data_IF_641116866522
#
_entry.id   IF_641116866522
#
_cell.length_a   1.000
_cell.length_b   1.000
_cell.length_c   1.000
_cell.angle_alpha   90.00
_cell.angle_beta   90.00
_cell.angle_gamma   90.00
#
_symmetry.space_group_name_H-M   'P 1'
#
loop_
_entity.id
_entity.type
_entity.pdbx_description
1 polymer ?
#
# COMPACT_ATOMS: atom_id res chain seq x y z
N UNK A 1 25.81 -31.00 40.20
CA UNK A 1 25.64 -31.57 38.75
C UNK A 1 23.67 -31.44 38.54
N UNK A 2 22.85 -31.02 39.53
CA UNK A 2 21.86 -30.10 39.55
C UNK A 2 21.33 -28.67 38.63
N UNK A 3 22.26 -28.10 39.01
CA UNK A 3 22.08 -26.64 38.14
C UNK A 3 22.47 -26.60 36.66
N UNK A 4 23.84 -26.96 36.37
CA UNK A 4 23.57 -26.87 34.99
C UNK A 4 22.66 -27.72 34.00
N UNK A 5 21.78 -28.88 34.23
CA UNK A 5 20.97 -29.29 33.62
C UNK A 5 19.58 -28.35 33.71
N UNK A 6 19.18 -27.80 34.78
CA UNK A 6 18.52 -26.26 34.62
C UNK A 6 18.85 -25.28 33.64
N UNK A 7 19.89 -24.86 33.96
CA UNK A 7 20.75 -23.49 32.41
C UNK A 7 20.17 -24.30 31.46
N UNK A 8 20.60 -25.38 31.19
CA UNK A 8 20.52 -25.98 29.40
C UNK A 8 18.79 -26.54 29.11
N UNK A 9 18.09 -26.45 29.95
CA UNK A 9 16.49 -26.38 30.24
C UNK A 9 15.81 -25.63 29.26
N UNK A 10 16.43 -24.48 30.38
CA UNK A 10 15.94 -22.97 30.09
C UNK A 10 16.36 -22.55 28.87
N UNK A 11 18.20 -22.71 28.78
CA UNK A 11 18.74 -22.25 27.28
C UNK A 11 18.06 -23.17 26.03
N UNK A 12 17.24 -24.26 26.26
CA UNK A 12 16.55 -24.97 25.11
C UNK A 12 15.57 -24.98 24.89
N UNK A 13 14.87 -24.46 25.85
CA UNK A 13 13.34 -23.30 25.87
C UNK A 13 13.31 -22.07 25.29
N UNK A 14 14.49 -21.32 25.55
CA UNK A 14 14.63 -20.19 24.45
C UNK A 14 14.50 -20.51 23.19
N UNK A 15 15.56 -21.33 22.95
CA UNK A 15 15.78 -21.53 21.53
C UNK A 15 14.62 -21.98 21.10
N UNK A 16 14.01 -22.98 21.62
CA UNK A 16 12.65 -23.39 21.01
C UNK A 16 11.47 -22.53 20.91
N UNK A 17 11.45 -21.57 21.55
CA UNK A 17 10.39 -20.23 21.59
C UNK A 17 10.99 -19.47 20.43
N UNK A 18 12.27 -19.17 20.38
CA UNK A 18 12.97 -18.21 19.08
C UNK A 18 12.69 -18.98 17.66
N UNK A 19 13.00 -20.15 17.60
CA UNK A 19 12.95 -21.03 16.16
C UNK A 19 11.25 -20.94 16.32
N UNK A 20 10.17 -21.02 17.11
CA UNK A 20 8.75 -20.92 16.64
C UNK A 20 8.40 -19.09 16.23
N UNK A 21 9.34 -18.36 16.77
CA UNK A 21 8.75 -16.85 16.85
C UNK A 21 9.47 -16.29 15.37
N UNK A 22 10.41 -17.12 14.86
CA UNK A 22 11.53 -16.19 13.32
C UNK A 22 10.21 -16.83 12.18
N UNK A 23 9.73 -17.62 12.10
CA UNK A 23 9.18 -17.61 11.12
C UNK A 23 7.93 -17.01 10.25
N UNK A 24 7.19 -16.33 11.44
CA UNK A 24 6.38 -15.61 12.11
C UNK A 24 6.87 -13.67 11.57
N UNK A 25 8.30 -13.73 11.99
CA UNK A 25 8.75 -12.24 11.46
C UNK A 25 9.51 -12.53 10.48
N UNK A 26 9.87 -13.48 9.66
CA UNK A 26 10.70 -13.68 8.68
C UNK A 26 9.02 -13.90 7.57
N UNK A 27 7.75 -13.76 7.96
CA UNK A 27 6.92 -14.05 6.93
C UNK A 27 6.93 -12.96 6.00
N UNK A 28 7.36 -13.01 4.75
CA UNK A 28 7.31 -12.36 4.00
C UNK A 28 5.87 -12.53 2.91
N UNK A 29 5.21 -11.26 3.51
CA UNK A 29 3.45 -11.41 2.67
C UNK A 29 3.80 -11.77 1.68
N UNK A 30 3.26 -12.25 0.65
CA UNK A 30 2.89 -12.47 -0.99
C UNK A 30 2.07 -12.32 -1.11
N UNK A 31 2.22 -10.70 -1.76
CA UNK A 31 1.10 -10.13 -1.85
C UNK A 31 0.18 -10.50 -3.21
N UNK A 32 -1.14 -10.68 -2.79
CA UNK A 32 -1.74 -10.57 -3.97
C UNK A 32 -1.88 -9.69 -4.79
N UNK A 33 -1.38 -9.59 -5.72
CA UNK A 33 -1.40 -8.23 -6.75
C UNK A 33 -3.19 -7.78 -6.53
N UNK A 34 -3.03 -7.26 -5.92
CA UNK A 34 -4.81 -5.83 -5.51
C UNK A 34 -4.89 -5.13 -6.62
N UNK A 35 -3.61 -4.45 -7.17
CA UNK A 35 -4.13 -3.37 -8.33
C UNK A 35 -2.97 -3.94 -9.72
N UNK A 36 -4.28 -4.04 -10.63
CA UNK A 36 -3.46 -4.77 -11.91
C UNK A 36 -3.25 -4.37 -12.89
N UNK A 37 -1.89 -4.57 -13.80
CA UNK A 37 -2.03 -3.27 -14.92
C UNK A 37 -2.93 -2.77 -15.38
N UNK A 38 -3.43 -1.62 -16.22
CA UNK A 38 -4.60 -0.66 -16.20
C UNK A 38 -5.61 -0.36 -15.34
N UNK A 39 -5.32 -0.86 -14.04
CA UNK A 39 -6.23 -0.60 -13.02
C UNK A 39 -5.87 1.33 -12.86
N UNK A 40 -7.50 1.97 -12.64
CA UNK A 40 -7.45 3.26 -12.37
C UNK A 40 -8.29 3.68 -11.91
N UNK A 41 -8.01 4.44 -10.55
CA UNK A 41 -9.34 5.55 -9.74
C UNK A 41 -9.20 6.77 -9.95
N UNK A 42 -10.88 6.99 -9.78
CA UNK A 42 -11.21 8.61 -10.34
C UNK A 42 -11.06 8.80 -8.98
N UNK A 43 -10.72 10.68 -8.97
CA UNK A 43 -11.25 11.46 -7.61
C UNK A 43 -12.71 11.52 -7.44
N UNK A 44 -13.56 10.72 -6.61
CA UNK A 44 -14.90 11.28 -6.27
C UNK A 44 -15.42 9.85 -6.35
N UNK A 45 -14.75 9.08 -6.49
CA UNK A 45 -15.57 7.44 -6.57
C UNK A 45 -15.27 7.31 -4.75
N UNK A 46 -15.97 6.22 -4.69
CA UNK A 46 -16.02 5.86 -3.13
C UNK A 46 -15.42 4.65 -2.63
N UNK A 47 -14.55 4.11 -3.30
CA UNK A 47 -13.31 2.74 -3.00
C UNK A 47 -12.59 3.30 -2.86
N UNK A 48 -11.57 2.71 -2.09
CA UNK A 48 -9.98 3.03 -2.31
C UNK A 48 -9.18 2.15 -3.47
N UNK A 49 -7.84 2.40 -4.08
CA UNK A 49 -7.58 2.15 -5.69
C UNK A 49 -7.26 0.39 -4.75
N UNK A 50 -6.76 0.64 -3.03
CA UNK A 50 -5.91 -0.59 -2.98
C UNK A 50 -5.96 -0.46 -1.33
N UNK A 51 -6.44 -1.52 -0.79
CA UNK A 51 -6.51 -2.02 0.80
C UNK A 51 -5.76 -2.83 1.24
N UNK A 52 -4.64 -3.00 2.41
CA UNK A 52 -3.84 -3.96 2.83
C UNK A 52 -4.33 -5.02 3.15
N UNK A 53 -3.70 -6.04 3.28
CA UNK A 53 -4.39 -7.18 3.83
C UNK A 53 -5.51 -7.86 5.23
N UNK A 54 -4.45 -7.07 5.93
CA UNK A 54 -4.82 -6.82 7.43
C UNK A 54 -5.87 -5.70 7.49
N UNK A 55 -6.46 -5.35 6.24
CA UNK A 55 -7.33 -3.78 6.19
C UNK A 55 -7.67 -2.23 7.00
N UNK A 56 -5.48 -2.48 7.81
CA UNK A 56 -5.52 -1.45 8.05
C UNK A 56 -5.22 -0.09 7.66
N UNK A 57 -4.77 -0.55 6.43
CA UNK A 57 -4.55 1.07 5.48
C UNK A 57 -5.13 0.62 3.93
N UNK A 58 -5.42 1.71 3.54
CA UNK A 58 -6.12 2.12 2.30
C UNK A 58 -4.99 3.01 1.52
N UNK A 59 -5.48 2.54 -0.26
CA UNK A 59 -4.80 3.92 -0.77
C UNK A 59 -5.80 4.11 -2.23
N UNK A 60 -5.87 5.65 -2.35
CA UNK A 60 -6.91 6.27 -2.86
C UNK A 60 -6.46 7.84 -2.94
N UNK A 61 -8.13 8.35 -3.21
CA UNK A 61 -8.38 9.81 -3.49
C UNK A 61 -9.41 10.11 -1.82
N UNK A 62 -8.61 10.75 -1.06
CA UNK A 62 -9.68 11.54 0.16
C UNK A 62 -10.30 12.69 0.05
N UNK A 63 -11.67 12.93 -0.26
CA UNK A 63 -12.17 13.85 -0.30
C UNK A 63 -11.69 15.27 0.79
N UNK A 64 -11.13 16.38 0.54
CA UNK A 64 -10.96 17.61 1.15
C UNK A 64 -12.30 18.04 1.65
N UNK A 65 -12.48 18.83 3.02
CA UNK A 65 -13.98 19.44 2.92
C UNK A 65 -14.72 18.12 3.27
N UNK A 66 -16.05 19.01 3.95
CA UNK A 66 -17.14 18.47 3.97
C UNK A 66 -18.16 18.94 2.87
N UNK A 67 -19.81 18.06 3.38
CA UNK A 67 -20.63 18.33 2.10
C UNK A 67 -21.19 19.46 1.34
N UNK A 68 -20.96 20.38 2.13
CA UNK A 68 -21.07 21.84 1.69
C UNK A 68 -19.73 22.37 0.74
N UNK A 69 -18.89 21.70 1.08
CA UNK A 69 -17.44 22.62 0.31
C UNK A 69 -17.71 23.40 -1.23
N UNK A 70 -17.39 24.24 -1.55
CA UNK A 70 -17.72 24.96 -2.81
C UNK A 70 -16.82 24.15 -3.61
N UNK A 71 -15.92 23.57 -3.30
CA UNK A 71 -14.77 22.61 -4.61
C UNK A 71 -14.66 21.24 -3.95
N UNK A 72 -15.15 20.29 -4.95
CA UNK A 72 -14.93 19.04 -4.73
C UNK A 72 -13.57 18.70 -4.93
N UNK A 73 -12.56 18.89 -3.51
CA UNK A 73 -10.81 18.75 -3.92
C UNK A 73 -10.49 17.44 -3.22
N UNK A 74 -9.58 16.98 -3.44
CA UNK A 74 -8.91 15.45 -3.53
C UNK A 74 -8.16 15.37 -3.30
N UNK A 75 -7.62 14.20 -2.21
CA UNK A 75 -6.05 14.24 -2.37
C UNK A 75 -6.01 12.95 -2.05
N UNK A 76 -4.67 12.85 -2.91
CA UNK A 76 -3.70 11.13 -3.30
C UNK A 76 -3.62 11.03 -1.99
N UNK A 77 -3.52 9.85 -0.99
CA UNK A 77 -3.16 9.38 -0.05
C UNK A 77 -3.21 8.28 0.49
N UNK A 78 -2.29 7.74 1.55
CA UNK A 78 -2.47 6.45 2.26
C UNK A 78 -2.93 6.89 3.71
N UNK A 79 -4.55 5.87 4.20
CA UNK A 79 -5.03 6.46 5.54
C UNK A 79 -4.97 4.94 5.99
N UNK A 80 -5.46 5.34 7.91
CA UNK A 80 -6.16 4.09 8.90
C UNK A 80 -7.21 3.93 8.16
N UNK A 81 -7.34 2.29 7.51
CA UNK A 81 -9.10 2.38 7.09
C UNK A 81 -9.91 2.17 8.52
N UNK A 82 -9.45 1.59 9.62
CA UNK A 82 -10.04 1.07 10.44
C UNK A 82 -10.82 1.87 11.83
N UNK A 83 -9.94 2.80 11.70
CA UNK A 83 -9.74 3.99 12.51
C UNK A 83 -10.34 5.44 12.10
N UNK A 84 -12.26 5.32 12.63
CA UNK A 84 -13.13 6.26 12.50
C UNK A 84 -12.89 7.81 12.12
N UNK A 85 -11.57 8.21 12.94
CA UNK A 85 -10.52 9.51 13.08
C UNK A 85 -9.94 9.28 11.69
N UNK A 86 -10.23 9.89 10.58
CA UNK A 86 -9.67 9.87 9.08
C UNK A 86 -7.87 10.06 9.53
N UNK A 87 -6.81 9.48 9.72
CA UNK A 87 -5.54 9.73 9.70
C UNK A 87 -4.89 8.79 8.48
N UNK A 88 -4.22 10.58 7.92
CA UNK A 88 -3.11 10.36 6.96
C UNK A 88 -1.88 9.82 7.15
N UNK A 89 -1.03 8.86 6.73
CA UNK A 89 0.27 8.77 7.32
C UNK A 89 0.93 8.89 6.11
N UNK A 90 0.22 9.18 4.69
CA UNK A 90 1.22 9.66 3.43
C UNK A 90 -0.19 10.50 2.16
N UNK A 91 0.98 11.38 2.07
CA UNK A 91 -0.63 12.36 0.90
C UNK A 91 0.60 12.90 0.15
N UNK A 92 0.36 12.89 -1.18
CA UNK A 92 1.15 13.79 -2.44
C UNK A 92 1.10 15.24 -1.77
N UNK A 93 2.05 15.83 -1.59
CA UNK A 93 2.66 16.93 -1.10
C UNK A 93 1.51 17.99 -0.70
N UNK A 94 0.54 17.78 -0.48
CA UNK A 94 -0.78 18.63 -0.01
C UNK A 94 -1.24 19.23 -1.11
N UNK A 95 -1.35 18.91 -2.70
CA UNK A 95 -1.75 19.52 -3.60
C UNK A 95 -3.03 18.61 -4.01
N UNK A 96 -4.11 19.57 -3.83
CA UNK A 96 -5.28 18.49 -3.91
C UNK A 96 -5.81 18.16 -5.17
N UNK A 97 -6.23 17.87 -5.61
CA UNK A 97 -7.26 17.83 -7.17
C UNK A 97 -8.10 17.32 -7.20
N UNK A 98 -8.49 18.35 -8.03
CA UNK A 98 -10.36 18.66 -8.34
C UNK A 98 -11.04 17.11 -8.82
N UNK A 99 -12.54 16.91 -9.25
CA UNK A 99 -13.25 15.16 -9.18
C UNK A 99 -12.30 15.49 -10.32
N UNK A 100 -12.48 14.01 -10.64
CA UNK A 100 -12.24 13.32 -12.14
C UNK A 100 -10.95 13.69 -12.38
N UNK A 101 -9.84 13.68 -11.56
CA UNK A 101 -8.57 13.46 -11.49
C UNK A 101 -8.66 12.06 -11.57
N UNK A 102 -7.17 11.27 -11.67
CA UNK A 102 -7.11 9.85 -11.76
C UNK A 102 -6.05 9.20 -11.53
N UNK A 103 -5.83 8.25 -10.34
CA UNK A 103 -4.44 7.99 -10.50
C UNK A 103 -4.66 6.38 -10.45
N UNK A 104 -3.43 6.22 -12.25
CA UNK A 104 -3.70 4.65 -12.58
C UNK A 104 -2.46 3.92 -12.89
N UNK A 105 -2.48 2.85 -12.70
CA UNK A 105 -0.92 1.77 -12.94
C UNK A 105 -1.53 1.42 -14.23
N UNK A 106 -0.16 2.09 -14.96
CA UNK A 106 -0.51 2.14 -16.49
C UNK A 106 0.08 0.79 -16.65
N UNK A 107 -0.34 -0.05 -18.47
CA UNK A 107 0.37 -1.08 -18.83
C UNK A 107 1.71 -0.93 -18.55
N UNK A 108 2.33 0.19 -18.80
CA UNK A 108 3.63 0.52 -18.64
C UNK A 108 3.96 0.36 -17.42
N UNK A 109 3.39 0.02 -16.19
CA UNK A 109 3.94 -0.46 -14.96
C UNK A 109 4.54 0.59 -13.87
N UNK A 110 4.09 2.17 -14.70
CA UNK A 110 4.04 3.30 -13.67
C UNK A 110 2.52 3.34 -13.32
N UNK A 111 2.88 4.02 -11.70
CA UNK A 111 2.27 4.77 -11.16
C UNK A 111 2.10 6.21 -11.43
N UNK A 112 0.51 6.31 -12.40
CA UNK A 112 0.73 7.91 -12.76
C UNK A 112 -0.52 8.59 -12.15
N UNK A 113 -0.44 9.93 -11.26
CA UNK A 113 -1.41 10.91 -11.01
C UNK A 113 -2.18 11.96 -12.45
N UNK A 114 -2.98 11.85 -13.04
CA UNK A 114 -3.34 12.79 -13.76
C UNK A 114 -4.81 13.42 -13.54
N UNK A 115 -4.19 15.09 -13.90
CA UNK A 115 -5.56 15.95 -13.72
C UNK A 115 -6.80 15.64 -14.22
N UNK A 116 -8.12 16.32 -14.20
CA UNK A 116 -9.30 15.68 -15.20
C UNK A 116 -9.68 15.73 -16.37
N UNK A 117 -8.10 16.36 -17.04
CA UNK A 117 -7.94 16.43 -18.82
C UNK A 117 -7.60 15.25 -19.19
N UNK A 118 -6.78 14.74 -18.45
CA UNK A 118 -5.63 13.44 -18.10
C UNK A 118 -4.18 14.09 -18.42
N UNK A 119 -4.12 15.19 -17.67
CA UNK A 119 -2.37 15.99 -18.05
C UNK A 119 -1.56 14.84 -16.93
N UNK A 120 -0.73 14.62 -17.15
CA UNK A 120 0.18 14.02 -16.21
C UNK A 120 0.81 15.16 -15.16
N UNK A 121 0.23 14.64 -13.89
CA UNK A 121 0.87 15.67 -12.57
C UNK A 121 1.87 15.02 -11.92
N UNK A 122 2.18 13.66 -11.92
CA UNK A 122 2.48 12.79 -11.01
C UNK A 122 2.83 11.83 -11.74
N UNK A 123 4.21 11.19 -11.51
CA UNK A 123 4.92 9.98 -11.78
C UNK A 123 5.35 9.27 -10.31
N UNK A 124 5.40 8.14 -10.30
CA UNK A 124 6.24 7.20 -9.43
C UNK A 124 7.56 7.32 -9.69
N UNK A 125 8.85 7.44 -9.55
CA UNK A 125 9.86 6.91 -9.82
C UNK A 125 9.99 5.69 -9.45
N UNK A 126 10.20 5.00 -10.58
CA UNK A 126 10.42 3.25 -10.81
C UNK A 126 12.19 3.50 -11.30
N UNK A 127 12.58 2.14 -10.59
CA UNK A 127 13.76 1.66 -11.28
C UNK A 127 13.89 0.86 -12.42
N UNK A 128 12.96 0.55 -12.77
CA UNK A 128 12.55 -0.53 -13.71
C UNK A 128 13.49 -0.68 -14.88
N UNK A 129 14.18 -1.24 -15.22
CA UNK A 129 14.77 -1.21 -16.49
C UNK A 129 13.65 -2.47 -17.31
N UNK A 130 13.66 -2.22 -18.93
CA UNK A 130 12.85 -3.04 -19.76
C UNK A 130 12.67 -4.30 -19.33
N UNK A 131 13.76 -5.20 -18.83
CA UNK A 131 13.56 -6.79 -18.07
C UNK A 131 12.89 -6.72 -16.50
N UNK A 132 12.69 -5.40 -15.97
CA UNK A 132 12.13 -5.72 -14.63
C UNK A 132 11.25 -4.66 -14.65
N UNK A 133 10.21 -4.50 -15.29
CA UNK A 133 8.84 -3.83 -15.15
C UNK A 133 7.75 -4.96 -13.83
N UNK A 134 7.37 -4.16 -12.95
CA UNK A 134 6.25 -4.55 -12.51
C UNK A 134 5.05 -5.08 -13.24
N UNK A 135 4.32 -5.74 -12.66
CA UNK A 135 3.17 -6.02 -13.44
C UNK A 135 1.75 -6.20 -12.54
N UNK A 136 2.27 -5.41 -11.24
CA UNK A 136 1.02 -5.21 -10.50
C UNK A 136 1.61 -4.36 -9.47
N UNK A 137 0.81 -3.75 -8.53
CA UNK A 137 1.32 -2.86 -7.09
C UNK A 137 -0.18 -3.78 -5.92
N UNK A 138 0.55 -3.68 -5.29
CA UNK A 138 -0.34 -3.92 -3.79
C UNK A 138 -0.13 -3.18 -2.90
N UNK A 139 -1.38 -2.85 -1.80
CA UNK A 139 -1.05 -2.19 -1.17
C UNK A 139 -0.51 -3.65 0.40
N UNK A 140 0.18 -3.08 0.82
CA UNK A 140 0.81 -4.21 2.03
C UNK A 140 0.19 -3.35 3.69
N UNK A 141 0.22 -4.25 4.40
CA UNK A 141 0.84 -3.54 6.04
C UNK A 141 1.41 -2.53 6.50
N UNK A 142 2.97 -2.65 5.22
CA UNK A 142 4.14 -2.13 5.04
C UNK A 142 4.02 -0.85 4.03
N UNK A 143 2.87 -0.72 3.31
CA UNK A 143 2.88 -0.10 2.66
C UNK A 143 2.63 0.02 0.66
N UNK A 144 2.42 0.84 0.02
CA UNK A 144 2.73 0.27 -1.88
C UNK A 144 3.69 -0.65 -1.51
N UNK A 145 3.59 -1.80 -2.88
CA UNK A 145 4.88 -2.25 -3.20
C UNK A 145 4.42 -2.90 -4.81
N UNK A 146 5.55 -2.55 -5.76
CA UNK A 146 5.54 -2.86 -7.00
C UNK A 146 5.64 -4.64 -7.33
N UNK A 147 4.66 -5.33 -7.72
CA UNK A 147 5.20 -6.89 -7.74
C UNK A 147 4.92 -7.30 -9.31
N UNK A 148 5.66 -8.42 -9.34
CA UNK A 148 5.50 -9.14 -10.77
C UNK A 148 4.61 -10.45 -10.32
N UNK A 149 3.66 -10.40 -11.16
CA UNK A 149 2.89 -11.56 -10.56
C UNK A 149 2.88 -13.02 -11.33
N UNK A 150 2.90 -13.85 -10.04
CA UNK A 150 3.75 -15.20 -10.24
C UNK A 150 2.74 -16.23 -11.29
N UNK A 151 1.76 -15.62 -12.33
CA UNK A 151 0.87 -15.89 -12.67
C UNK A 151 0.85 -16.01 -14.01
N UNK A 152 2.52 -15.90 -14.65
CA UNK A 152 2.62 -15.32 -16.12
C UNK A 152 4.45 -16.59 -16.01
#
# INVERSE_FOLDING_TARGET
>A
MASSSLSHLRSLLLLLLLLHVLPAVLAISTSDCNITLGSSLSAGDNNPLGQSPSGEFAFGFLRLGGPQADEDLFLLAIWLAKIPELTVVWSRNENPVPRKSKITLTNGGELILYDSKNTELWKASSSSTNNNKPTCAAMLDSGIQTCKNKRE
#
